data_IF_028888128317
#
_entry.id   IF_028888128317
#
_cell.length_a   1.000
_cell.length_b   1.000
_cell.length_c   1.000
_cell.angle_alpha   90.00
_cell.angle_beta   90.00
_cell.angle_gamma   90.00
#
_symmetry.space_group_name_H-M   'P 1'
#
loop_
_entity.id
_entity.type
_entity.pdbx_description
1 polymer ?
#
# COMPACT_ATOMS: atom_id res chain seq x y z
N UNK A 1 59.53 32.56 -0.73
CA UNK A 1 58.50 32.30 0.79
C UNK A 1 57.16 32.41 -0.12
N UNK A 2 56.48 31.63 -0.77
CA UNK A 2 55.05 31.19 -0.95
C UNK A 2 55.06 30.32 -2.11
N UNK A 3 54.82 28.98 -1.45
CA UNK A 3 54.23 27.81 -1.74
C UNK A 3 53.02 27.52 -0.67
N UNK A 4 52.09 26.30 -1.54
CA UNK A 4 50.94 25.90 0.05
C UNK A 4 49.95 27.13 0.47
N UNK A 5 49.12 26.93 -0.47
CA UNK A 5 47.86 27.49 -0.34
C UNK A 5 46.67 27.62 -0.89
N UNK A 6 46.86 26.94 -1.69
CA UNK A 6 45.26 26.82 -3.06
C UNK A 6 45.17 25.48 -3.62
N UNK A 7 44.87 24.79 -2.63
CA UNK A 7 44.45 23.26 -3.06
C UNK A 7 43.18 22.62 -2.40
N UNK A 8 42.99 23.74 -0.99
CA UNK A 8 42.50 23.00 0.30
C UNK A 8 40.84 23.73 -0.51
N UNK A 9 39.81 24.15 -0.97
CA UNK A 9 39.09 24.81 -1.22
C UNK A 9 37.78 24.04 -2.16
N UNK A 10 37.91 23.08 -2.95
CA UNK A 10 37.09 22.02 -3.45
C UNK A 10 36.82 20.83 -3.74
N UNK A 11 36.67 20.29 -1.88
CA UNK A 11 36.04 19.26 -1.57
C UNK A 11 34.81 19.23 -0.69
N UNK A 12 34.54 20.48 -0.42
CA UNK A 12 33.27 20.49 0.35
C UNK A 12 32.21 21.15 -1.19
N UNK A 13 31.40 20.53 -1.90
CA UNK A 13 30.33 21.37 -2.86
C UNK A 13 29.85 19.77 -3.59
N UNK A 14 29.86 18.81 -3.23
CA UNK A 14 29.33 17.50 -3.86
C UNK A 14 28.28 16.71 -2.55
N UNK A 15 28.13 17.31 -1.46
CA UNK A 15 27.24 16.99 -0.64
C UNK A 15 26.04 16.53 -1.61
N UNK A 16 25.91 15.76 -2.24
CA UNK A 16 24.48 15.30 -3.07
C UNK A 16 23.23 16.14 -1.97
N UNK A 17 22.48 16.76 -2.13
CA UNK A 17 21.19 17.09 -1.83
C UNK A 17 20.54 15.52 -1.17
N UNK A 18 20.47 15.16 -0.30
CA UNK A 18 19.84 13.82 0.01
C UNK A 18 18.38 14.92 0.07
N UNK A 19 17.31 13.82 -0.67
CA UNK A 19 15.98 14.72 -0.53
C UNK A 19 15.48 14.23 0.64
N UNK A 20 15.64 15.47 1.39
CA UNK A 20 14.64 15.36 2.45
C UNK A 20 13.27 15.39 2.28
N UNK A 21 12.47 13.95 2.38
CA UNK A 21 11.02 13.77 2.68
C UNK A 21 10.49 15.13 2.90
N UNK A 22 9.66 15.49 1.97
CA UNK A 22 8.62 16.49 2.40
C UNK A 22 7.71 15.83 2.89
N UNK A 23 7.53 15.33 4.54
CA UNK A 23 6.41 15.42 4.86
C UNK A 23 5.62 16.35 5.86
N UNK A 24 4.36 16.35 6.74
CA UNK A 24 4.01 17.53 7.47
C UNK A 24 4.44 16.66 8.97
N UNK A 25 5.06 17.74 9.64
CA UNK A 25 5.37 17.04 10.69
C UNK A 25 4.02 16.65 11.68
N UNK A 26 4.62 15.49 11.95
CA UNK A 26 3.85 14.52 13.06
C UNK A 26 4.76 14.46 14.33
N UNK A 27 4.13 13.51 15.60
CA UNK A 27 5.27 13.46 17.07
C UNK A 27 5.63 12.49 16.33
N UNK A 28 6.62 11.97 17.33
CA UNK A 28 6.85 10.30 17.41
C UNK A 28 5.81 9.48 17.74
N UNK A 29 5.84 8.20 17.32
CA UNK A 29 5.12 7.26 17.61
C UNK A 29 5.43 6.21 18.67
N UNK A 30 4.87 5.58 19.65
CA UNK A 30 5.39 4.76 20.80
C UNK A 30 6.18 3.28 19.74
N UNK A 31 5.87 3.05 18.30
CA UNK A 31 6.65 2.13 17.53
C UNK A 31 7.86 1.94 17.21
N UNK A 32 8.69 1.61 17.17
CA UNK A 32 10.07 1.12 16.97
C UNK A 32 9.79 1.64 15.53
N UNK A 33 8.95 0.91 14.42
CA UNK A 33 8.94 0.91 12.86
C UNK A 33 7.53 1.88 12.97
N UNK A 34 7.33 2.80 11.74
CA UNK A 34 5.84 3.08 11.13
C UNK A 34 6.04 3.51 9.94
N UNK A 35 4.54 3.50 9.22
CA UNK A 35 4.38 4.48 7.89
C UNK A 35 3.04 4.82 7.95
N UNK A 36 2.67 6.04 7.35
CA UNK A 36 1.30 6.44 6.94
C UNK A 36 1.39 6.26 5.67
N UNK A 37 0.98 5.33 4.67
CA UNK A 37 1.01 5.63 3.36
C UNK A 37 -0.88 5.99 3.05
N UNK A 38 -1.02 7.13 1.91
CA UNK A 38 -2.16 7.02 1.23
C UNK A 38 -1.91 6.05 -0.10
N UNK A 39 -3.02 5.50 -0.08
CA UNK A 39 -3.37 4.12 -0.56
C UNK A 39 -3.52 3.76 -2.31
N UNK A 40 -4.26 4.97 -2.72
CA UNK A 40 -4.14 5.29 -4.65
C UNK A 40 -2.76 5.43 -5.15
N UNK A 41 -2.19 6.49 -4.29
CA UNK A 41 -0.79 7.27 -4.78
C UNK A 41 0.19 6.73 -4.69
N UNK A 42 0.33 6.24 -3.59
CA UNK A 42 1.28 5.40 -2.65
C UNK A 42 1.92 6.30 -2.27
N UNK A 43 2.03 7.35 -2.01
CA UNK A 43 2.42 8.91 -1.28
C UNK A 43 2.57 8.14 0.08
N UNK A 44 4.18 8.33 0.45
CA UNK A 44 4.24 8.10 2.32
C UNK A 44 3.66 9.36 2.87
N UNK A 45 3.20 9.63 3.58
CA UNK A 45 3.14 11.02 4.87
C UNK A 45 3.68 10.92 6.23
N UNK A 46 4.16 9.62 6.31
CA UNK A 46 4.68 9.47 7.31
C UNK A 46 5.36 8.51 7.50
N UNK A 47 6.97 8.57 8.04
CA UNK A 47 7.90 7.65 8.19
C UNK A 47 9.12 7.24 9.11
N UNK A 48 9.03 6.40 9.77
CA UNK A 48 9.85 5.97 11.12
C UNK A 48 10.39 4.55 10.55
N UNK A 49 11.56 5.00 10.32
CA UNK A 49 12.53 3.48 10.09
C UNK A 49 11.95 2.69 9.09
N UNK A 50 11.29 3.12 8.37
CA UNK A 50 9.80 2.52 7.54
C UNK A 50 10.63 1.05 6.56
N UNK A 51 11.40 1.36 6.28
CA UNK A 51 12.42 0.37 5.42
C UNK A 51 13.50 -0.54 6.26
N UNK A 52 13.76 -0.36 7.80
CA UNK A 52 14.13 -1.44 8.44
C UNK A 52 13.35 -2.57 8.47
N UNK A 53 14.01 -4.14 8.01
CA UNK A 53 13.49 -5.28 8.18
C UNK A 53 13.74 -5.65 9.70
N UNK A 54 11.83 -6.04 9.70
CA UNK A 54 11.44 -6.40 11.39
C UNK A 54 10.87 -7.84 10.82
N UNK A 55 10.69 -8.78 12.11
CA UNK A 55 9.98 -9.56 12.26
C UNK A 55 8.40 -9.48 12.53
N UNK A 56 7.43 -9.78 11.49
CA UNK A 56 6.26 -8.94 11.67
C UNK A 56 5.01 -9.92 12.33
N UNK A 57 5.45 -10.60 12.39
CA UNK A 57 4.23 -11.89 13.32
C UNK A 57 3.38 -12.01 12.15
N UNK A 58 1.81 -12.45 12.90
CA UNK A 58 0.83 -12.60 12.12
C UNK A 58 0.26 -11.55 10.86
N UNK A 59 0.64 -10.49 10.80
CA UNK A 59 0.46 -9.36 9.49
C UNK A 59 1.18 -10.49 8.52
N UNK A 60 2.00 -10.97 8.48
CA UNK A 60 2.08 -11.86 7.15
C UNK A 60 1.14 -12.51 6.38
N UNK A 61 -0.45 -12.61 7.37
CA UNK A 61 -1.07 -13.64 7.03
C UNK A 61 -2.00 -12.71 6.10
N UNK A 62 -1.34 -11.26 5.96
CA UNK A 62 -1.89 -10.13 4.77
C UNK A 62 -2.00 -10.83 3.22
N UNK A 63 -0.95 -11.59 2.81
CA UNK A 63 -0.18 -12.26 2.08
C UNK A 63 -0.86 -13.45 1.31
N UNK A 64 -0.63 -14.40 3.10
CA UNK A 64 -1.65 -15.76 2.57
C UNK A 64 -3.10 -15.63 2.14
N UNK A 65 -3.86 -14.39 2.76
CA UNK A 65 -5.37 -13.97 2.98
C UNK A 65 -5.20 -13.78 0.75
N UNK A 66 -4.61 -12.43 0.09
CA UNK A 66 -4.36 -11.85 -0.91
C UNK A 66 -3.86 -13.41 -1.99
N UNK A 67 -3.34 -14.00 -1.44
CA UNK A 67 -3.10 -15.75 -2.61
C UNK A 67 -4.46 -16.26 -3.09
N UNK A 68 -4.43 -16.42 -1.45
CA UNK A 68 -5.97 -17.18 -1.45
C UNK A 68 -7.18 -16.54 -2.53
N UNK A 69 -7.66 -15.44 -1.94
CA UNK A 69 -8.26 -14.28 -3.02
C UNK A 69 -7.98 -14.33 -4.48
N UNK A 70 -6.80 -14.57 -4.47
CA UNK A 70 -6.18 -14.60 -5.98
C UNK A 70 -6.75 -15.97 -6.34
N UNK A 71 -6.61 -17.15 -6.01
CA UNK A 71 -6.38 -18.26 -6.76
C UNK A 71 -7.44 -19.02 -7.24
N UNK A 72 -8.64 -18.08 -7.00
CA UNK A 72 -9.54 -18.28 -7.98
C UNK A 72 -10.83 -19.62 -7.55
N UNK A 73 -9.92 -20.46 -6.28
CA UNK A 73 -10.42 -21.26 -5.52
C UNK A 73 -11.32 -20.86 -4.28
N UNK A 74 -11.74 -19.94 -3.83
CA UNK A 74 -12.17 -19.25 -2.95
C UNK A 74 -13.58 -20.28 -2.30
N UNK A 75 -14.22 -20.91 -3.42
CA UNK A 75 -15.53 -21.72 -3.42
C UNK A 75 -15.19 -23.17 -3.11
N UNK A 76 -13.94 -23.79 -3.36
CA UNK A 76 -13.24 -25.15 -3.13
C UNK A 76 -13.55 -25.52 -1.66
N UNK A 77 -14.12 -26.44 -1.33
CA UNK A 77 -13.55 -27.61 -0.25
C UNK A 77 -12.48 -27.88 0.19
N UNK A 78 -11.63 -27.28 1.15
CA UNK A 78 -10.53 -28.25 1.52
C UNK A 78 -10.33 -29.38 2.39
N UNK A 79 -9.48 -30.30 2.31
CA UNK A 79 -9.55 -31.60 3.26
C UNK A 79 -8.20 -30.81 4.57
N UNK A 80 -8.86 -30.95 5.63
CA UNK A 80 -7.85 -30.55 6.54
C UNK A 80 -6.77 -32.24 6.63
N UNK A 81 -5.45 -31.45 6.50
CA UNK A 81 -4.14 -32.10 6.80
C UNK A 81 -4.09 -32.89 8.84
N UNK A 82 -3.15 -33.93 8.57
CA UNK A 82 -2.73 -33.70 10.03
C UNK A 82 -1.99 -32.70 10.75
N UNK A 83 -1.10 -32.15 9.63
CA UNK A 83 0.00 -31.06 10.03
C UNK A 83 -0.31 -29.62 9.89
N UNK A 84 -1.86 -29.16 9.23
CA UNK A 84 -2.48 -27.91 9.47
C UNK A 84 -3.01 -27.74 11.19
N UNK A 85 -3.26 -29.12 11.56
CA UNK A 85 -3.88 -29.25 13.11
C UNK A 85 -2.69 -29.25 13.93
N UNK A 86 -1.71 -29.42 13.80
CA UNK A 86 -0.34 -29.27 15.02
C UNK A 86 0.15 -28.10 14.84
N UNK A 87 0.10 -27.10 14.05
CA UNK A 87 0.69 -25.95 13.88
C UNK A 87 -0.16 -24.94 15.26
N UNK A 88 1.26 -24.71 16.22
CA UNK A 88 1.07 -23.73 17.49
C UNK A 88 0.14 -22.56 17.27
N UNK A 89 0.18 -22.21 18.38
CA UNK A 89 -0.55 -20.61 18.58
C UNK A 89 -2.01 -20.35 18.10
N UNK A 90 -2.71 -19.19 17.72
CA UNK A 90 -3.56 -18.92 17.77
C UNK A 90 -4.22 -20.09 16.66
N UNK A 91 -5.52 -20.67 16.57
CA UNK A 91 -6.34 -21.67 15.63
C UNK A 91 -7.61 -21.19 15.44
N UNK A 92 -8.32 -21.78 14.82
CA UNK A 92 -9.66 -21.81 14.28
C UNK A 92 -10.13 -23.62 14.66
N UNK A 93 -9.35 -24.14 15.51
CA UNK A 93 -9.43 -25.49 15.95
C UNK A 93 -10.28 -26.43 14.81
N UNK A 94 -9.48 -26.49 13.59
CA UNK A 94 -9.42 -27.27 12.90
C UNK A 94 -9.55 -28.82 13.04
N UNK A 95 -10.24 -29.79 12.78
CA UNK A 95 -10.18 -31.46 12.64
C UNK A 95 -9.29 -32.05 11.47
N UNK A 96 -8.14 -32.82 11.71
CA UNK A 96 -7.89 -33.67 10.54
C UNK A 96 -8.95 -34.75 9.56
N UNK A 97 -9.42 -34.50 8.53
CA UNK A 97 -10.44 -35.24 7.48
C UNK A 97 -11.32 -34.08 7.38
N UNK A 98 -11.78 -32.88 8.13
CA UNK A 98 -12.56 -31.84 8.03
C UNK A 98 -12.62 -31.36 6.78
N UNK A 99 -13.69 -30.86 5.77
CA UNK A 99 -14.15 -30.10 4.92
C UNK A 99 -14.89 -29.01 5.27
N UNK A 100 -14.18 -28.12 4.72
CA UNK A 100 -14.05 -26.82 5.05
C UNK A 100 -14.00 -25.73 4.03
N UNK A 101 -14.70 -24.59 3.47
CA UNK A 101 -14.54 -24.06 2.67
C UNK A 101 -13.46 -23.45 2.54
N UNK A 102 -12.62 -22.97 1.56
CA UNK A 102 -11.46 -22.12 1.51
C UNK A 102 -12.24 -20.51 1.84
N UNK A 103 -13.03 -20.05 1.59
CA UNK A 103 -13.48 -19.13 2.15
C UNK A 103 -13.38 -18.59 3.65
N UNK A 104 -14.53 -20.05 4.23
CA UNK A 104 -14.62 -20.04 5.76
C UNK A 104 -12.84 -20.18 6.64
N UNK A 105 -12.13 -20.66 5.33
CA UNK A 105 -10.29 -20.45 5.99
C UNK A 105 -9.64 -19.51 5.73
N UNK A 106 -10.23 -18.23 5.42
CA UNK A 106 -9.68 -16.70 5.04
C UNK A 106 -10.49 -16.32 5.99
N UNK A 107 -11.45 -15.98 6.41
CA UNK A 107 -12.12 -15.83 7.59
C UNK A 107 -11.47 -15.81 8.90
N UNK A 108 -11.61 -17.03 9.03
CA UNK A 108 -10.42 -17.86 10.49
C UNK A 108 -9.60 -16.71 10.21
N UNK A 109 -8.48 -17.31 9.24
CA UNK A 109 -7.29 -16.67 9.26
C UNK A 109 -7.32 -14.91 9.30
N UNK A 110 -8.19 -13.94 8.57
CA UNK A 110 -7.96 -12.36 8.83
C UNK A 110 -8.41 -12.56 10.24
N UNK A 111 -9.85 -12.78 10.92
CA UNK A 111 -10.28 -12.28 11.87
C UNK A 111 -10.15 -13.40 13.35
N UNK A 112 -9.33 -14.22 13.45
CA UNK A 112 -9.00 -15.11 14.51
C UNK A 112 -7.66 -15.62 14.44
N UNK A 113 -6.41 -15.31 13.52
CA UNK A 113 -5.12 -15.19 13.33
C UNK A 113 -4.99 -17.13 13.44
N UNK A 114 -5.70 -17.41 12.35
CA UNK A 114 -5.68 -19.03 12.99
C UNK A 114 -4.21 -19.43 12.15
N UNK A 115 -3.40 -20.10 12.70
CA UNK A 115 -2.24 -21.10 12.32
C UNK A 115 -2.45 -22.00 11.36
N UNK A 116 -3.37 -23.43 11.73
CA UNK A 116 -3.84 -24.07 11.15
C UNK A 116 -5.16 -23.47 10.54
N UNK A 117 -5.18 -22.71 9.52
CA UNK A 117 -6.00 -21.98 9.11
C UNK A 117 -5.05 -21.36 7.61
N UNK A 118 -3.95 -21.17 8.25
CA UNK A 118 -3.42 -20.46 7.22
C UNK A 118 -2.04 -22.17 6.76
N UNK A 119 -2.02 -22.51 7.43
CA UNK A 119 -1.38 -24.01 7.15
C UNK A 119 -2.71 -25.02 5.67
N UNK A 120 -3.66 -24.87 6.70
CA UNK A 120 -4.27 -25.86 5.15
C UNK A 120 -5.02 -24.82 3.54
N UNK A 121 -4.70 -23.20 3.93
CA UNK A 121 -4.70 -22.26 2.47
C UNK A 121 -3.73 -22.55 2.16
N UNK A 122 -2.51 -23.05 2.54
CA UNK A 122 -1.28 -22.73 1.93
C UNK A 122 -1.19 -24.13 0.96
N UNK A 123 -1.57 -25.44 2.13
CA UNK A 123 -1.21 -26.75 1.30
C UNK A 123 -2.26 -26.73 0.06
N UNK A 124 -3.44 -26.49 0.65
CA UNK A 124 -4.85 -26.06 -0.69
C UNK A 124 -4.47 -25.45 -2.05
N UNK A 125 -3.63 -24.09 -1.90
CA UNK A 125 -3.38 -23.26 -2.89
C UNK A 125 -2.30 -23.10 -3.76
N UNK A 126 -1.09 -23.64 -2.76
CA UNK A 126 0.20 -23.88 -3.38
C UNK A 126 0.72 -25.15 -3.70
N UNK A 127 -0.14 -26.41 -3.18
CA UNK A 127 -0.26 -27.60 -3.40
C UNK A 127 0.95 -28.49 -2.46
N UNK A 128 1.64 -27.16 -1.56
CA UNK A 128 2.17 -27.25 -0.51
C UNK A 128 2.93 -26.01 0.33
N UNK A 129 3.66 -26.53 1.58
CA UNK A 129 3.95 -25.09 1.75
C UNK A 129 5.45 -24.34 1.24
N UNK A 130 6.02 -25.24 0.78
CA UNK A 130 7.52 -24.44 -0.15
C UNK A 130 6.76 -24.14 -1.41
N UNK A 131 5.74 -24.37 -1.80
CA UNK A 131 5.02 -24.44 -2.97
C UNK A 131 4.58 -22.97 -3.02
N UNK A 132 3.46 -22.87 -2.01
CA UNK A 132 2.84 -21.57 -0.79
C UNK A 132 3.89 -20.67 -0.85
N UNK A 133 5.08 -21.23 -0.20
CA UNK A 133 6.13 -19.54 0.49
C UNK A 133 6.67 -19.25 -1.03
N UNK A 134 6.80 -20.41 -1.80
CA UNK A 134 7.15 -19.66 -3.35
C UNK A 134 6.53 -18.66 -3.96
N UNK A 135 5.36 -18.74 -4.06
CA UNK A 135 3.82 -17.77 -4.24
C UNK A 135 4.08 -16.46 -3.48
N UNK A 136 4.61 -16.78 -2.17
CA UNK A 136 4.49 -15.40 -1.02
C UNK A 136 5.90 -14.42 -1.45
N UNK A 137 6.73 -15.41 -2.00
CA UNK A 137 8.03 -14.54 -2.35
C UNK A 137 8.01 -14.09 -3.81
N UNK A 138 7.26 -14.83 -4.43
CA UNK A 138 7.32 -14.59 -6.13
C UNK A 138 5.93 -12.97 -6.52
N UNK A 139 5.12 -13.04 -5.30
CA UNK A 139 4.07 -11.58 -5.28
C UNK A 139 4.79 -10.50 -4.73
N UNK A 140 5.91 -10.89 -3.40
CA UNK A 140 6.45 -9.99 -2.69
C UNK A 140 7.57 -9.08 -4.22
N UNK A 141 8.14 -9.81 -4.92
CA UNK A 141 8.89 -9.27 -5.56
C UNK A 141 7.92 -8.68 -6.57
N UNK A 142 7.18 -9.44 -6.89
CA UNK A 142 5.95 -8.52 -8.07
C UNK A 142 6.03 -7.28 -7.73
N UNK A 143 5.46 -7.13 -6.68
CA UNK A 143 4.63 -5.65 -6.44
C UNK A 143 5.83 -4.88 -5.72
N UNK A 144 6.87 -5.25 -5.38
CA UNK A 144 8.42 -4.11 -5.43
C UNK A 144 8.50 -4.44 -3.36
N UNK A 145 8.47 -5.45 -2.91
CA UNK A 145 8.58 -5.67 -1.41
C UNK A 145 10.00 -6.18 -1.49
N UNK A 146 10.51 -5.02 -1.15
CA UNK A 146 12.53 -5.00 -1.42
C UNK A 146 12.90 -6.02 -0.23
N UNK A 147 12.54 -5.26 0.99
CA UNK A 147 12.64 -5.46 2.59
C UNK A 147 12.71 -7.23 2.98
N UNK A 148 11.89 -7.77 2.10
CA UNK A 148 10.90 -8.82 2.77
C UNK A 148 11.31 -10.32 2.61
N UNK A 149 11.31 -11.21 3.04
CA UNK A 149 11.54 -12.43 2.81
C UNK A 149 10.31 -13.43 3.78
N UNK A 150 9.25 -14.44 3.14
CA UNK A 150 8.50 -15.04 3.72
C UNK A 150 8.63 -16.59 3.75
N UNK A 151 9.09 -17.22 4.52
CA UNK A 151 9.44 -18.66 5.11
C UNK A 151 8.38 -19.37 5.43
N UNK A 152 7.19 -18.92 5.92
CA UNK A 152 5.77 -19.44 5.92
C UNK A 152 4.33 -18.60 6.60
N UNK A 153 3.21 -19.66 5.92
CA UNK A 153 2.48 -18.81 5.91
C UNK A 153 1.71 -18.03 7.13
N UNK A 154 2.42 -18.25 8.10
CA UNK A 154 1.21 -17.62 9.45
C UNK A 154 1.65 -16.64 10.55
N UNK A 155 3.53 -16.78 10.12
CA UNK A 155 4.49 -15.85 10.76
C UNK A 155 4.79 -15.97 12.05
N UNK A 156 4.67 -17.32 12.15
CA UNK A 156 5.26 -17.51 13.84
C UNK A 156 6.69 -17.49 13.47
N UNK A 157 8.13 -17.27 14.37
CA UNK A 157 9.23 -17.52 14.55
C UNK A 157 9.81 -19.05 14.26
N UNK A 158 10.38 -18.28 12.94
CA UNK A 158 11.45 -20.00 12.68
C UNK A 158 12.95 -19.75 12.29
N UNK A 159 13.08 -19.92 11.30
CA UNK A 159 14.86 -20.48 11.14
C UNK A 159 15.15 -18.27 11.11
N UNK A 160 14.76 -17.73 11.21
CA UNK A 160 15.03 -16.32 11.60
C UNK A 160 15.19 -15.63 9.41
N UNK A 161 14.38 -16.25 9.04
CA UNK A 161 14.62 -15.40 7.61
C UNK A 161 13.52 -15.19 7.43
N UNK A 162 12.24 -14.83 7.91
CA UNK A 162 10.89 -14.79 8.13
C UNK A 162 10.83 -12.61 8.42
N UNK A 163 11.23 -11.82 7.27
CA UNK A 163 10.96 -10.38 7.66
C UNK A 163 10.02 -10.02 6.95
N UNK A 164 10.07 -8.73 6.92
CA UNK A 164 9.51 -7.65 6.02
C UNK A 164 9.73 -5.99 7.03
N UNK A 165 9.42 -4.94 6.03
CA UNK A 165 9.61 -3.46 6.51
C UNK A 165 7.83 -3.03 7.01
N UNK A 166 8.07 -2.08 7.52
CA UNK A 166 6.91 -0.91 7.37
C UNK A 166 6.12 -0.85 5.99
N UNK A 167 7.13 0.24 5.18
CA UNK A 167 6.89 0.49 3.97
C UNK A 167 6.46 -0.90 2.90
N UNK A 168 7.02 -1.91 3.38
CA UNK A 168 6.68 -3.19 2.11
C UNK A 168 5.12 -3.67 3.00
N UNK A 169 5.07 -3.96 3.88
CA UNK A 169 3.40 -4.50 4.49
C UNK A 169 2.90 -3.27 4.38
N UNK A 170 2.74 -1.67 4.13
CA UNK A 170 2.44 -1.05 3.21
C UNK A 170 1.69 -1.19 2.11
N UNK A 171 2.89 -1.33 1.43
CA UNK A 171 2.74 -1.65 -0.09
C UNK A 171 1.57 -2.67 -0.12
N UNK A 172 1.85 -4.24 0.47
CA UNK A 172 1.50 -5.06 0.40
C UNK A 172 -0.21 -5.25 0.43
N UNK A 173 -0.26 -4.64 1.55
CA UNK A 173 -1.81 -3.90 1.87
C UNK A 173 -2.29 -3.06 0.87
N UNK A 174 -1.76 -2.05 -0.03
CA UNK A 174 -2.31 -1.38 -0.58
C UNK A 174 -2.60 -1.95 -1.97
N UNK A 175 -2.12 -3.24 -2.50
CA UNK A 175 -1.98 -4.09 -3.07
C UNK A 175 -3.39 -5.05 -3.30
N UNK A 176 -3.24 -5.68 -1.78
CA UNK A 176 -4.76 -6.19 -1.53
C UNK A 176 -5.94 -5.52 -1.43
N UNK A 177 -5.79 -3.99 -1.07
CA UNK A 177 -7.13 -3.95 -1.03
C UNK A 177 -7.71 -3.27 -2.45
N UNK A 178 -6.58 -3.15 -3.09
CA UNK A 178 -7.42 -3.42 -4.86
C UNK A 178 -8.13 -4.67 -4.92
N UNK A 179 -8.21 -5.95 -4.49
CA UNK A 179 -9.09 -7.09 -4.42
C UNK A 179 -10.39 -6.99 -3.41
N UNK A 180 -11.18 -7.25 -4.49
CA UNK A 180 -12.49 -6.77 -3.56
C UNK A 180 -12.78 -7.98 -2.70
N UNK A 181 -12.49 -9.29 -2.70
CA UNK A 181 -12.65 -10.13 -1.96
C UNK A 181 -11.99 -9.60 -0.37
N UNK A 182 -10.26 -9.71 -0.58
CA UNK A 182 -9.48 -9.30 0.45
C UNK A 182 -10.31 -7.90 1.19
N UNK A 183 -10.69 -6.71 0.53
CA UNK A 183 -11.16 -5.90 1.18
C UNK A 183 -12.56 -6.12 2.11
N UNK A 184 -13.23 -7.26 1.60
CA UNK A 184 -14.49 -7.40 2.07
C UNK A 184 -14.26 -8.63 3.40
N UNK A 185 -13.18 -9.18 3.39
CA UNK A 185 -12.76 -9.85 4.62
C UNK A 185 -11.83 -8.98 5.33
N UNK A 186 -10.90 -8.68 5.19
CA UNK A 186 -10.62 -7.29 6.14
C UNK A 186 -11.57 -6.75 7.25
N UNK A 187 -12.23 -6.05 6.15
CA UNK A 187 -13.18 -5.39 6.91
C UNK A 187 -14.50 -5.70 7.61
N UNK A 188 -14.40 -6.64 7.78
CA UNK A 188 -15.37 -7.91 8.11
C UNK A 188 -15.61 -7.93 9.76
N UNK A 189 -16.71 -7.25 10.74
CA UNK A 189 -16.21 -7.12 11.84
C UNK A 189 -16.64 -8.44 12.85
N UNK A 190 -17.77 -9.44 12.37
CA UNK A 190 -18.12 -10.44 12.88
C UNK A 190 -18.27 -11.87 11.32
N UNK A 191 -17.73 -12.95 11.82
CA UNK A 191 -18.49 -13.51 10.79
C UNK A 191 -18.68 -15.10 11.32
N UNK A 192 -20.16 -15.29 10.75
CA UNK A 192 -20.36 -16.99 11.19
C UNK A 192 -19.97 -17.93 9.90
N UNK A 193 -18.97 -18.89 10.07
CA UNK A 193 -19.47 -20.10 9.38
C UNK A 193 -20.63 -20.82 9.33
N UNK A 194 -20.82 -21.34 8.22
CA UNK A 194 -21.27 -22.99 8.83
C UNK A 194 -21.14 -24.23 9.22
N UNK A 195 -19.68 -24.11 9.33
CA UNK A 195 -19.09 -25.18 9.86
C UNK A 195 -18.21 -25.02 11.39
N UNK A 196 -19.23 -23.58 12.35
CA UNK A 196 -19.03 -23.76 13.47
C UNK A 196 -20.41 -23.39 14.29
N UNK A 197 -20.37 -23.68 15.11
CA UNK A 197 -21.24 -23.30 16.09
C UNK A 197 -21.97 -22.18 16.70
N UNK A 198 -20.45 -20.93 16.36
CA UNK A 198 -20.59 -19.01 17.31
C UNK A 198 -19.65 -18.97 16.04
N UNK A 199 -19.81 -17.28 16.08
CA UNK A 199 -18.95 -16.16 15.54
C UNK A 199 -18.04 -16.06 15.53
N UNK A 200 -17.18 -15.97 14.48
CA UNK A 200 -16.05 -15.25 15.06
C UNK A 200 -16.04 -13.32 14.76
N UNK A 201 -15.78 -13.06 15.72
CA UNK A 201 -15.39 -11.69 15.88
C UNK A 201 -13.62 -11.27 15.66
N UNK A 202 -13.17 -10.29 15.09
CA UNK A 202 -12.45 -9.95 14.20
C UNK A 202 -11.79 -9.40 15.62
N UNK A 203 -10.30 -9.99 16.06
CA UNK A 203 -8.95 -9.52 17.02
C UNK A 203 -8.80 -7.66 16.71
N UNK A 204 -9.00 -7.16 15.87
CA UNK A 204 -8.78 -6.16 15.13
C UNK A 204 -9.74 -4.91 15.92
N UNK A 205 -9.57 -4.52 17.07
CA UNK A 205 -10.11 -3.39 17.56
C UNK A 205 -10.52 -1.78 17.43
N UNK A 206 -9.61 -1.81 16.28
CA UNK A 206 -9.40 -0.83 15.39
C UNK A 206 -11.32 -0.80 14.55
N UNK A 207 -11.37 -1.48 14.06
CA UNK A 207 -12.38 -2.47 12.91
C UNK A 207 -13.89 -1.93 13.35
N UNK A 208 -13.35 -2.65 14.98
CA UNK A 208 -14.43 -3.30 15.74
C UNK A 208 -15.36 -2.39 16.73
N UNK A 209 -14.55 -1.52 17.07
CA UNK A 209 -15.07 -0.67 18.30
C UNK A 209 -14.45 0.36 18.53
N UNK A 210 -13.18 0.72 18.27
CA UNK A 210 -12.34 2.05 18.47
C UNK A 210 -11.92 3.34 17.66
N UNK A 211 -12.31 2.71 15.73
CA UNK A 211 -12.54 3.71 15.12
C UNK A 211 -12.88 3.78 14.36
N UNK A 212 -13.90 4.86 13.94
CA UNK A 212 -14.81 4.90 13.22
C UNK A 212 -14.71 4.81 11.69
N UNK A 213 -13.76 5.27 11.26
CA UNK A 213 -13.32 5.59 9.93
C UNK A 213 -12.51 4.07 9.22
N UNK A 214 -12.47 3.26 10.41
CA UNK A 214 -11.33 1.91 9.96
C UNK A 214 -12.04 1.34 9.28
N UNK A 215 -11.74 0.68 7.67
CA UNK A 215 -11.87 -0.14 7.00
C UNK A 215 -11.33 -1.65 7.08
N UNK A 216 -10.35 -1.89 7.93
CA UNK A 216 -9.72 -3.12 7.49
C UNK A 216 -8.04 -3.09 8.45
N UNK A 217 -7.94 -4.06 8.60
CA UNK A 217 -6.41 -4.30 8.91
C UNK A 217 -5.87 -5.52 9.67
N UNK A 218 -5.06 -5.95 9.62
CA UNK A 218 -4.21 -7.56 10.65
C UNK A 218 -3.76 -7.01 11.95
N UNK A 219 -3.60 -7.77 12.94
CA UNK A 219 -2.77 -7.93 14.19
C UNK A 219 -2.07 -9.00 13.98
N UNK A 220 -0.86 -8.46 14.54
CA UNK A 220 0.25 -9.81 14.98
C UNK A 220 0.95 -9.49 16.32
N UNK A 221 1.10 -10.95 17.08
CA UNK A 221 2.23 -10.34 18.09
C UNK A 221 3.17 -12.18 17.95
N UNK A 222 4.28 -11.48 18.71
CA UNK A 222 5.09 -12.87 18.95
C UNK A 222 6.41 -12.00 19.86
N UNK A 223 6.39 -13.04 20.91
CA UNK A 223 7.65 -12.64 22.04
C UNK A 223 8.55 -11.90 21.06
N UNK A 224 9.05 -12.24 20.08
CA UNK A 224 10.05 -11.75 19.77
C UNK A 224 9.74 -10.38 18.65
N UNK A 225 8.74 -10.30 18.00
CA UNK A 225 8.47 -9.35 17.16
C UNK A 225 7.81 -8.34 17.85
N UNK A 226 7.13 -8.20 19.27
CA UNK A 226 6.78 -7.42 19.29
C UNK A 226 4.69 -7.31 19.10
N UNK A 227 4.46 -6.31 19.60
CA UNK A 227 2.93 -5.97 18.74
C UNK A 227 3.37 -5.42 17.10
N UNK A 228 2.40 -6.59 16.54
CA UNK A 228 2.10 -5.33 15.14
C UNK A 228 1.28 -5.09 14.43
N UNK A 229 0.67 -4.64 13.66
CA UNK A 229 -0.23 -4.06 13.55
C UNK A 229 -0.30 -2.86 11.67
N UNK A 230 -1.05 -3.39 11.20
CA UNK A 230 -1.75 -3.10 9.96
C UNK A 230 -3.20 -2.42 10.03
N UNK A 231 -3.60 -1.31 9.51
CA UNK A 231 -4.61 -0.53 9.76
C UNK A 231 -4.96 -0.18 8.53
N UNK A 232 -6.07 -0.22 7.23
CA UNK A 232 -7.10 0.66 6.59
C UNK A 232 -7.80 1.91 7.11
N UNK A 233 -7.89 2.85 7.25
CA UNK A 233 -8.94 4.03 7.19
C UNK A 233 -9.33 5.04 6.01
N UNK A 234 -10.72 5.02 5.48
CA UNK A 234 -11.18 5.86 4.67
C UNK A 234 -12.21 7.11 5.52
N UNK A 235 -11.32 8.37 5.01
CA UNK A 235 -12.16 9.96 5.42
C UNK A 235 -12.18 10.72 4.26
N UNK A 236 -13.53 11.28 4.41
CA UNK A 236 -13.61 12.28 2.76
C UNK A 236 -12.90 11.71 1.72
N UNK A 237 -13.04 10.59 1.37
CA UNK A 237 -12.38 10.10 0.43
C UNK A 237 -10.54 10.25 0.05
N UNK A 238 -10.14 10.15 1.33
CA UNK A 238 -8.73 10.31 1.69
C UNK A 238 -8.55 8.48 2.32
N UNK A 239 -8.12 7.71 1.36
CA UNK A 239 -7.89 6.70 1.93
C UNK A 239 -6.51 5.93 2.53
N UNK A 240 -6.16 5.80 3.68
CA UNK A 240 -4.95 5.50 4.51
C UNK A 240 -4.56 4.67 4.70
N UNK A 241 -3.29 4.24 4.66
CA UNK A 241 -2.94 2.48 5.67
C UNK A 241 -1.46 3.05 6.48
N UNK A 242 -1.94 2.45 8.02
CA UNK A 242 -0.93 2.64 8.69
C UNK A 242 -0.35 1.16 9.21
N UNK A 243 1.23 1.84 8.97
CA UNK A 243 1.74 -0.15 9.66
C UNK A 243 2.61 0.19 10.82
N UNK A 244 2.46 -0.37 11.95
CA UNK A 244 3.59 0.15 12.98
C UNK A 244 4.18 -1.74 13.20
N UNK A 245 5.40 -1.29 13.89
CA UNK A 245 5.72 -2.80 14.08
C UNK A 245 7.14 -2.70 15.61
N UNK A 246 6.36 -3.76 16.31
CA UNK A 246 6.74 -3.11 17.71
C UNK A 246 6.58 -2.01 18.38
N UNK A 247 5.23 -1.67 18.31
CA UNK A 247 4.63 -1.09 19.27
C UNK A 247 3.72 -1.32 20.41
N UNK A 248 3.90 -0.61 21.44
CA UNK A 248 3.60 -1.06 23.07
C UNK A 248 2.11 -0.46 22.82
N UNK A 249 1.84 0.89 22.12
CA UNK A 249 0.81 1.25 22.09
C UNK A 249 0.03 1.55 20.50
N UNK A 250 0.36 0.17 19.80
CA UNK A 250 -0.56 0.33 18.58
C UNK A 250 -1.66 0.85 18.37
N UNK A 251 -2.61 0.89 18.93
CA UNK A 251 -4.05 1.23 18.71
C UNK A 251 -3.89 2.91 18.72
N UNK A 252 -3.71 3.16 19.67
CA UNK A 252 -3.71 4.65 19.84
C UNK A 252 -2.48 5.70 18.88
N UNK A 253 -1.42 4.83 18.75
CA UNK A 253 -0.44 5.49 17.32
C UNK A 253 -0.94 5.58 16.03
N UNK A 254 -2.02 4.30 16.04
CA UNK A 254 -2.79 4.41 14.58
C UNK A 254 -3.82 5.53 14.99
N UNK A 255 -4.62 5.51 15.23
CA UNK A 255 -5.65 6.81 15.44
C UNK A 255 -4.95 8.19 14.86
N UNK A 256 -3.88 8.18 16.07
CA UNK A 256 -2.84 9.64 15.90
C UNK A 256 -2.97 9.89 14.12
N UNK A 257 -1.82 8.51 13.91
CA UNK A 257 -1.27 8.66 12.29
C UNK A 257 -2.64 9.22 11.45
N UNK A 258 -3.99 8.43 11.89
CA UNK A 258 -4.95 8.41 10.79
C UNK A 258 -5.76 9.87 11.08
N UNK A 259 -5.53 9.89 12.15
CA UNK A 259 -6.68 11.51 12.28
C UNK A 259 -5.26 12.77 11.89
N UNK A 260 -4.03 12.72 12.37
CA UNK A 260 -2.94 13.68 11.36
C UNK A 260 -3.49 13.83 9.89
N UNK A 261 -3.20 12.06 9.44
CA UNK A 261 -3.55 12.47 7.95
C UNK A 261 -4.90 13.09 7.31
N UNK A 262 -5.49 12.60 8.13
CA UNK A 262 -7.40 13.36 7.63
C UNK A 262 -7.02 14.84 8.06
N UNK A 263 -6.45 15.18 8.76
CA UNK A 263 -6.39 16.86 9.27
C UNK A 263 -5.39 17.62 8.48
N UNK A 264 -4.31 16.93 8.02
CA UNK A 264 -3.19 17.78 7.46
C UNK A 264 -2.88 17.84 6.01
N UNK A 265 -3.81 16.36 5.35
CA UNK A 265 -3.78 15.86 4.12
C UNK A 265 -4.85 16.38 3.60
N UNK A 266 -5.55 16.52 2.23
CA UNK A 266 -6.11 16.52 0.93
C UNK A 266 -5.96 16.23 0.03
N UNK A 267 -6.67 15.11 -0.75
CA UNK A 267 -6.48 14.56 -1.83
C UNK A 267 -6.92 16.27 -2.83
N UNK A 268 -5.52 16.38 -3.49
CA UNK A 268 -5.61 17.53 -4.75
C UNK A 268 -5.52 16.65 -5.63
N UNK A 269 -6.58 17.30 -7.23
CA UNK A 269 -6.33 16.80 -8.87
C UNK A 269 -5.37 17.50 -8.70
N UNK A 270 -3.70 17.34 -9.25
CA UNK A 270 -2.55 17.50 -9.32
C UNK A 270 -2.48 17.80 -11.25
N UNK A 271 -2.91 16.50 -11.87
CA UNK A 271 -3.37 17.03 -12.92
C UNK A 271 -5.00 16.27 -13.39
N UNK A 272 -5.54 17.03 -14.66
CA UNK A 272 -6.95 16.37 -15.01
C UNK A 272 -6.74 15.73 -16.39
N UNK A 273 -7.98 15.00 -16.56
CA UNK A 273 -7.78 14.46 -17.92
C UNK A 273 -7.86 15.16 -19.07
N UNK A 274 -7.44 14.86 -20.11
CA UNK A 274 -8.43 15.88 -21.04
C UNK A 274 -6.60 16.33 -21.65
N UNK A 275 -6.29 17.29 -22.37
CA UNK A 275 -5.13 17.49 -23.61
C UNK A 275 -4.72 18.89 -22.16
N UNK A 276 -3.36 18.72 -22.46
CA UNK A 276 -1.97 19.26 -21.82
C UNK A 276 -2.24 20.90 -22.60
N UNK A 277 -2.22 21.97 -21.86
CA UNK A 277 -2.21 23.27 -22.82
C UNK A 277 -0.74 23.46 -22.62
N UNK A 278 -0.14 24.53 -23.36
CA UNK A 278 1.09 25.14 -23.15
C UNK A 278 2.21 24.27 -23.53
N UNK A 279 1.95 23.17 -24.28
CA UNK A 279 3.16 22.66 -25.27
C UNK A 279 3.93 23.30 -26.01
N UNK A 280 4.83 23.72 -26.03
CA UNK A 280 6.06 24.54 -27.02
C UNK A 280 5.62 24.13 -28.19
N UNK A 281 6.26 22.59 -28.44
CA UNK A 281 6.38 22.35 -29.70
C UNK A 281 4.69 21.91 -30.25
N UNK A 282 4.20 23.12 -31.62
CA UNK A 282 3.29 22.72 -32.38
C UNK A 282 2.54 21.35 -32.65
N UNK A 283 3.31 20.85 -32.67
CA UNK A 283 2.41 19.58 -33.62
C UNK A 283 2.34 18.36 -31.78
N UNK A 284 2.35 19.03 -31.43
CA UNK A 284 1.92 18.23 -29.58
C UNK A 284 1.12 19.07 -28.97
N UNK A 285 0.98 20.47 -28.97
CA UNK A 285 -0.03 21.55 -28.52
C UNK A 285 -1.09 21.24 -29.28
N UNK A 286 -2.14 20.66 -27.76
CA UNK A 286 -3.42 20.31 -28.07
C UNK A 286 -3.69 18.89 -28.64
N UNK A 287 -2.43 18.09 -28.55
CA UNK A 287 -2.57 16.59 -29.30
C UNK A 287 -2.25 15.82 -28.32
N UNK A 288 -1.59 16.41 -27.24
CA UNK A 288 -1.35 15.60 -26.21
C UNK A 288 -2.02 15.15 -24.69
N UNK A 289 -2.71 14.37 -24.27
CA UNK A 289 -3.43 14.11 -23.53
C UNK A 289 -3.39 13.04 -22.18
N UNK A 290 -4.28 13.22 -21.55
CA UNK A 290 -4.08 12.21 -19.92
C UNK A 290 -4.92 11.51 -20.27
N UNK A 291 -5.27 10.08 -20.40
CA UNK A 291 -6.80 9.53 -20.05
C UNK A 291 -7.27 9.47 -18.62
N UNK A 292 -6.37 9.51 -17.12
CA UNK A 292 -7.21 9.47 -16.26
C UNK A 292 -6.91 10.82 -15.50
N UNK A 293 -7.72 11.51 -14.48
CA UNK A 293 -7.19 12.43 -13.19
C UNK A 293 -6.38 12.01 -12.34
N UNK A 294 -5.23 12.72 -11.83
CA UNK A 294 -4.33 12.20 -11.26
C UNK A 294 -4.49 13.01 -10.03
N UNK A 295 -4.60 12.44 -8.31
CA UNK A 295 -4.99 13.33 -7.06
C UNK A 295 -3.53 13.04 -6.32
N UNK A 296 -3.34 13.84 -5.79
CA UNK A 296 -2.16 13.52 -4.74
C UNK A 296 -2.60 13.89 -3.55
N UNK A 297 -2.63 13.48 -2.49
CA UNK A 297 -2.35 13.68 -0.82
C UNK A 297 -1.67 15.27 -0.70
N UNK A 298 -2.02 16.18 -0.43
CA UNK A 298 -1.16 17.51 0.09
C UNK A 298 -1.83 18.28 1.24
N UNK A 299 -0.76 18.90 1.65
CA UNK A 299 -0.87 19.88 2.72
C UNK A 299 -1.20 21.65 2.28
N UNK A 300 -1.77 22.20 2.85
CA UNK A 300 -2.19 23.51 2.18
C UNK A 300 -0.66 24.31 1.96
N UNK A 301 0.64 23.66 1.96
CA UNK A 301 1.77 24.41 2.12
C UNK A 301 2.15 23.92 0.58
N UNK A 302 2.38 22.10 0.87
CA UNK A 302 3.02 21.13 -0.81
C UNK A 302 1.70 21.71 -1.84
N UNK A 303 1.02 22.04 -1.65
CA UNK A 303 0.41 22.57 -2.96
C UNK A 303 0.82 23.60 -3.52
N UNK A 304 1.44 24.47 -3.19
CA UNK A 304 1.95 25.75 -3.87
C UNK A 304 3.56 25.61 -4.25
N UNK A 305 3.89 23.89 -4.14
CA UNK A 305 5.10 23.58 -4.39
C UNK A 305 5.37 22.54 -5.85
N UNK A 306 3.99 22.16 -6.09
CA UNK A 306 3.42 20.90 -6.96
C UNK A 306 4.08 21.51 -8.49
N UNK A 307 4.70 20.95 -8.61
CA UNK A 307 5.40 21.14 -10.39
C UNK A 307 5.40 19.80 -11.31
N UNK A 308 4.88 20.50 -12.46
CA UNK A 308 4.61 18.99 -13.76
C UNK A 308 5.94 19.46 -14.49
N UNK A 309 6.36 18.12 -15.23
CA UNK A 309 7.29 18.13 -16.04
C UNK A 309 7.21 17.44 -16.53
N UNK A 310 7.04 17.80 -17.96
CA UNK A 310 6.86 16.86 -19.25
C UNK A 310 7.95 16.25 -20.02
N UNK A 311 8.07 15.40 -20.05
CA UNK A 311 9.11 13.86 -21.12
C UNK A 311 7.99 13.74 -22.60
N UNK A 312 8.42 14.22 -23.22
CA UNK A 312 8.31 13.49 -23.65
C UNK A 312 9.20 12.66 -24.92
N UNK A 313 8.45 11.78 -25.51
CA UNK A 313 9.47 10.91 -26.25
C UNK A 313 9.40 11.31 -27.88
N UNK A 314 10.31 11.95 -28.19
CA UNK A 314 10.55 12.25 -29.47
C UNK A 314 10.30 11.41 -30.90
N UNK A 315 11.09 10.19 -30.07
CA UNK A 315 11.53 8.98 -31.36
C UNK A 315 10.30 8.07 -31.94
N UNK A 316 9.26 8.46 -31.30
CA UNK A 316 7.93 7.88 -31.45
C UNK A 316 6.99 7.86 -32.55
N UNK A 317 6.47 7.38 -33.32
CA UNK A 317 5.34 8.09 -34.45
C UNK A 317 4.27 8.58 -33.90
N UNK A 318 3.50 9.40 -34.16
CA UNK A 318 2.51 10.35 -33.79
C UNK A 318 1.47 9.57 -34.11
N UNK A 319 1.12 8.58 -33.46
CA UNK A 319 0.15 7.49 -33.61
C UNK A 319 -1.28 8.16 -32.69
N UNK A 320 -2.50 7.87 -33.04
CA UNK A 320 -3.85 8.55 -32.39
C UNK A 320 -3.58 7.03 -31.42
N UNK A 321 -4.48 7.51 -30.17
CA UNK A 321 -4.44 7.08 -28.86
C UNK A 321 -2.59 6.19 -28.61
N UNK A 322 -1.40 6.14 -28.91
CA UNK A 322 -0.83 5.93 -28.37
C UNK A 322 0.00 6.62 -27.73
N UNK A 323 1.26 6.19 -27.13
CA UNK A 323 2.00 6.95 -25.68
C UNK A 323 2.87 7.41 -26.91
N UNK A 324 3.19 8.55 -26.29
CA UNK A 324 3.65 9.56 -26.80
C UNK A 324 5.02 10.08 -25.66
N UNK A 325 4.98 9.38 -24.39
CA UNK A 325 5.99 10.17 -23.29
C UNK A 325 5.22 9.81 -21.87
N UNK A 326 5.42 10.49 -21.40
CA UNK A 326 5.07 11.01 -19.84
C UNK A 326 4.94 12.48 -19.48
N UNK A 327 4.20 12.44 -18.06
CA UNK A 327 4.34 13.78 -17.58
C UNK A 327 4.64 12.93 -15.71
N UNK A 328 5.46 13.62 -14.93
CA UNK A 328 6.09 13.13 -14.00
C UNK A 328 5.90 14.93 -12.81
N UNK A 329 4.89 14.47 -11.38
CA UNK A 329 4.38 15.24 -10.80
C UNK A 329 5.52 15.38 -9.49
N UNK A 330 5.77 16.62 -9.08
CA UNK A 330 6.62 16.76 -8.20
C UNK A 330 6.14 17.79 -7.07
N UNK A 331 6.55 17.59 -5.78
CA UNK A 331 6.36 18.22 -4.55
C UNK A 331 7.55 18.55 -4.01
N UNK A 332 7.72 20.17 -4.37
CA UNK A 332 9.17 20.55 -3.91
C UNK A 332 10.02 19.81 -4.66
N UNK A 333 11.09 18.89 -4.24
CA UNK A 333 11.79 18.07 -5.19
C UNK A 333 11.88 16.41 -4.86
N UNK A 334 10.67 16.64 -4.50
CA UNK A 334 10.04 15.07 -4.17
C UNK A 334 9.20 14.35 -5.17
N UNK A 335 9.84 13.40 -6.09
CA UNK A 335 8.27 12.63 -7.39
C UNK A 335 7.62 11.97 -6.49
N UNK A 336 6.42 12.29 -6.70
CA UNK A 336 5.14 12.19 -5.90
C UNK A 336 4.62 10.96 -6.82
N UNK A 337 4.55 11.21 -8.31
CA UNK A 337 3.98 10.28 -9.26
C UNK A 337 4.37 10.31 -10.84
N UNK A 338 4.20 9.97 -11.47
CA UNK A 338 4.46 10.07 -12.76
C UNK A 338 2.71 9.66 -13.78
N UNK A 339 2.40 9.58 -14.84
CA UNK A 339 1.46 9.87 -15.90
C UNK A 339 1.60 9.57 -17.19
N UNK A 340 1.64 8.26 -18.01
CA UNK A 340 1.36 8.60 -19.63
C UNK A 340 1.11 9.50 -20.19
N UNK A 341 1.35 9.94 -21.25
CA UNK A 341 0.83 11.23 -22.05
C UNK A 341 0.35 10.39 -23.54
N UNK A 342 -0.49 10.88 -24.14
CA UNK A 342 -0.92 9.57 -25.13
C UNK A 342 -0.78 10.71 -26.32
N UNK A 343 -1.16 10.68 -27.57
CA UNK A 343 -1.15 11.67 -28.37
C UNK A 343 -2.57 11.48 -29.09
N UNK A 344 -2.91 12.64 -30.22
CA UNK A 344 -4.88 12.66 -30.67
C UNK A 344 -3.77 13.35 -32.07
N UNK A 345 -4.46 12.61 -33.08
CA UNK A 345 -4.99 12.82 -34.19
C UNK A 345 -5.34 14.47 -34.25
N UNK A 346 -6.43 14.51 -33.59
CA UNK A 346 -7.62 15.52 -33.51
C UNK A 346 -7.19 16.54 -32.46
N UNK A 347 -7.45 17.87 -32.15
CA UNK A 347 -6.76 19.18 -31.92
C UNK A 347 -8.16 19.05 -31.12
N UNK A 348 -7.59 18.68 -29.76
CA UNK A 348 -8.34 18.75 -28.54
C UNK A 348 -8.52 19.90 -27.93
N UNK A 349 -9.65 20.32 -27.22
CA UNK A 349 -10.32 21.41 -26.74
C UNK A 349 -9.10 21.09 -25.06
N UNK A 350 -8.65 22.16 -24.88
CA UNK A 350 -7.45 22.30 -23.57
C UNK A 350 -8.56 22.19 -22.26
N UNK A 351 -8.62 21.01 -21.53
CA UNK A 351 -9.26 21.28 -20.36
C UNK A 351 -8.79 21.58 -19.18
N UNK A 352 -6.83 21.42 -19.21
CA UNK A 352 -5.87 21.51 -18.00
C UNK A 352 -5.29 22.63 -18.73
N UNK A 353 -5.32 23.78 -17.74
CA UNK A 353 -4.58 24.62 -17.73
C UNK A 353 -3.35 24.44 -16.79
N UNK A 354 -1.91 25.32 -16.79
CA UNK A 354 -0.51 24.79 -15.74
C UNK A 354 -0.95 25.91 -14.59
N UNK A 355 -1.57 27.26 -15.09
CA UNK A 355 -1.49 28.43 -13.92
C UNK A 355 -2.88 28.12 -13.24
N UNK A 356 -2.80 27.31 -12.03
CA UNK A 356 -3.66 27.60 -11.10
C UNK A 356 -3.30 28.31 -9.98
N UNK A 357 -3.60 30.23 -10.40
CA UNK A 357 -2.97 30.96 -8.87
C UNK A 357 -4.58 31.18 -8.67
N UNK A 358 -4.54 30.17 -6.90
CA UNK A 358 -5.33 30.32 -6.44
C UNK A 358 -6.56 29.05 -6.52
N UNK A 359 -6.66 27.76 -6.15
CA UNK A 359 -7.17 26.64 -5.56
C UNK A 359 -8.98 27.57 -5.56
N UNK A 360 -10.03 28.12 -6.69
CA UNK A 360 -11.32 27.78 -5.33
C UNK A 360 -11.72 27.35 -6.23
N UNK A 361 -13.14 26.27 -5.60
CA UNK A 361 -13.73 25.23 -5.74
C UNK A 361 -14.03 24.67 -6.89
N UNK A 362 -14.28 23.20 -7.11
CA UNK A 362 -15.21 22.08 -7.41
C UNK A 362 -15.65 21.05 -6.94
N UNK A 363 -16.57 20.78 -6.30
CA UNK A 363 -16.71 19.45 -5.52
C UNK A 363 -17.74 18.61 -6.49
N UNK A 364 -17.39 17.23 -6.38
CA UNK A 364 -18.69 16.05 -7.18
C UNK A 364 -18.23 15.70 -8.49
N UNK A 365 -17.75 14.63 -8.49
CA UNK A 365 -17.93 13.14 -8.57
C UNK A 365 -17.25 12.22 -8.63
N UNK A 366 -17.48 11.18 -7.76
CA UNK A 366 -16.39 9.48 -7.46
C UNK A 366 -17.64 8.83 -8.46
N UNK A 367 -16.04 8.36 -9.53
CA UNK A 367 -16.29 7.21 -9.63
C UNK A 367 -15.04 6.74 -11.15
N UNK A 368 -14.84 5.10 -10.76
CA UNK A 368 -13.97 4.77 -11.60
C UNK A 368 -12.34 5.27 -12.02
N UNK A 369 -11.51 4.68 -11.12
CA UNK A 369 -9.94 4.64 -11.36
C UNK A 369 -9.82 3.36 -12.52
N UNK A 370 -9.88 4.29 -13.69
CA UNK A 370 -9.37 3.55 -14.84
C UNK A 370 -7.62 2.84 -14.26
N UNK A 371 -7.30 1.97 -14.60
CA UNK A 371 -5.78 1.86 -14.09
C UNK A 371 -4.71 1.88 -15.14
N UNK A 372 -4.09 2.63 -15.44
CA UNK A 372 -3.55 3.10 -16.25
C UNK A 372 -1.61 3.40 -15.90
N UNK A 373 -0.84 2.25 -15.87
CA UNK A 373 0.31 2.35 -14.90
C UNK A 373 1.08 3.97 -14.85
#
# INVERSE_FOLDING_TARGET
MRRTWIVIALLIMCAGVIPIPTYAQMNDVSAHNAILMEEQSGRVLYGKLEHESQKIASITKIMTALLAAESGKMKETVSISNEAVRVEGSAIYLKPGQKVKLEDLVYGLMLRSGNDAAQAIAENVGGSIEGFVYLMNEKAKAIGMKDTHFSNPHGLDGDGTHYSSAYDMALLTRYAMGNETFRKISGTKTYQSKSWDYPWKNKHKLVTSYYEFATGGKTGFTKKAGRTLVTTASKDGLDLIVVTLNASNDWDDHMYLFDQGFKQYKLTKVLGQGALSELKEKKYANHVYTKNDFFVPLTRDERKQVLLKVELDKSVNLIDGEKVGKTVVYVGNEKVGERNLFYSKRKLIATTGPYWNNVREIFSYMLGVGTDG
#
